data_IF_002301514342
#
_entry.id   IF_002301514342
#
_cell.length_a   1.000
_cell.length_b   1.000
_cell.length_c   1.000
_cell.angle_alpha   90.00
_cell.angle_beta   90.00
_cell.angle_gamma   90.00
#
_symmetry.space_group_name_H-M   'P 1'
#
loop_
_entity.id
_entity.type
_entity.pdbx_description
1 polymer ?
#
# COMPACT_ATOMS: atom_id res chain seq x y z
N UNK A 1 -11.62 4.92 -18.25
CA UNK A 1 -9.91 4.14 -18.30
C UNK A 1 -10.31 2.73 -18.98
N UNK A 2 -9.37 2.54 -19.66
CA UNK A 2 -9.69 0.96 -20.16
C UNK A 2 -10.18 -0.13 -18.79
N UNK A 3 -9.35 0.02 -18.62
CA UNK A 3 -9.22 -1.35 -17.06
C UNK A 3 -10.79 -0.80 -16.20
N UNK A 4 -11.30 0.52 -16.07
CA UNK A 4 -12.34 0.36 -15.20
C UNK A 4 -13.47 -0.17 -15.72
N UNK A 5 -13.89 0.81 -17.08
CA UNK A 5 -14.66 -0.02 -18.09
C UNK A 5 -14.55 -1.84 -18.22
N UNK A 6 -13.74 -2.09 -18.75
CA UNK A 6 -13.29 -3.57 -18.58
C UNK A 6 -13.93 -4.43 -17.05
N UNK A 7 -13.24 -3.61 -15.98
CA UNK A 7 -14.16 -4.46 -15.03
C UNK A 7 -16.05 -4.24 -14.63
N UNK A 8 -15.88 -3.24 -15.00
CA UNK A 8 -17.95 -3.13 -15.22
C UNK A 8 -18.37 -3.91 -16.14
N UNK A 9 -17.90 -4.03 -16.96
CA UNK A 9 -17.97 -5.28 -18.11
C UNK A 9 -18.13 -6.35 -17.81
N UNK A 10 -16.69 -6.62 -17.53
CA UNK A 10 -17.09 -8.21 -16.59
C UNK A 10 -18.27 -8.29 -15.70
N UNK A 11 -18.12 -7.67 -14.65
CA UNK A 11 -19.51 -7.33 -13.37
C UNK A 11 -20.77 -7.66 -14.50
N UNK A 12 -20.80 -7.28 -15.53
CA UNK A 12 -22.39 -7.28 -16.14
C UNK A 12 -22.52 -8.10 -16.93
N UNK A 13 -21.82 -8.70 -17.43
CA UNK A 13 -21.27 -10.22 -18.03
C UNK A 13 -21.48 -11.26 -17.03
N UNK A 14 -21.00 -10.93 -15.70
CA UNK A 14 -21.38 -11.99 -14.87
C UNK A 14 -22.53 -11.96 -14.04
N UNK A 15 -22.87 -10.86 -14.46
CA UNK A 15 -24.58 -10.87 -13.47
C UNK A 15 -25.59 -11.10 -14.91
N UNK A 16 -25.65 -11.16 -15.54
CA UNK A 16 -26.38 -11.25 -17.35
C UNK A 16 -26.10 -13.10 -17.03
N UNK A 17 -25.08 -13.47 -17.17
CA UNK A 17 -25.05 -15.33 -16.89
C UNK A 17 -26.04 -16.18 -16.24
N UNK A 18 -25.62 -15.46 -14.85
CA UNK A 18 -26.50 -15.57 -13.67
C UNK A 18 -27.68 -15.65 -14.23
N UNK A 19 -28.38 -14.57 -14.12
CA UNK A 19 -29.79 -14.40 -14.84
C UNK A 19 -29.91 -15.30 -15.89
N UNK A 20 -29.42 -15.49 -16.77
CA UNK A 20 -29.66 -16.64 -17.70
C UNK A 20 -29.62 -17.69 -17.42
N UNK A 21 -29.05 -18.55 -16.72
CA UNK A 21 -28.67 -19.36 -15.79
C UNK A 21 -30.24 -20.20 -14.93
N UNK A 22 -30.27 -18.54 -14.26
CA UNK A 22 -32.01 -18.75 -13.19
C UNK A 22 -32.73 -18.55 -14.17
N UNK A 23 -32.65 -18.56 -15.45
CA UNK A 23 -33.82 -18.66 -16.23
C UNK A 23 -35.02 -16.93 -16.26
N UNK A 24 -34.07 -15.61 -15.69
CA UNK A 24 -34.62 -14.77 -15.48
C UNK A 24 -34.18 -13.76 -16.64
N UNK A 25 -33.28 -14.08 -17.57
CA UNK A 25 -33.18 -13.29 -18.39
C UNK A 25 -32.57 -13.97 -19.75
N UNK A 26 -33.20 -13.94 -21.06
CA UNK A 26 -32.86 -14.67 -22.49
C UNK A 26 -31.43 -14.70 -22.91
N UNK A 27 -31.04 -16.28 -23.36
CA UNK A 27 -29.85 -15.91 -23.43
C UNK A 27 -29.86 -15.41 -24.85
N UNK A 28 -28.92 -14.63 -24.96
CA UNK A 28 -28.59 -13.65 -26.61
C UNK A 28 -27.15 -14.17 -26.86
N UNK A 29 -27.16 -14.98 -27.99
CA UNK A 29 -25.33 -14.57 -28.69
C UNK A 29 -24.63 -13.84 -29.20
N UNK A 30 -23.50 -14.09 -28.10
CA UNK A 30 -22.61 -12.96 -28.88
C UNK A 30 -22.64 -11.66 -27.98
N UNK A 31 -23.59 -11.41 -26.73
CA UNK A 31 -23.87 -10.10 -26.54
C UNK A 31 -22.86 -9.35 -26.12
N UNK A 32 -21.70 -10.05 -25.36
CA UNK A 32 -20.46 -9.19 -24.56
C UNK A 32 -19.40 -9.07 -26.27
N UNK A 33 -19.63 -9.50 -27.07
CA UNK A 33 -18.83 -10.19 -28.04
C UNK A 33 -17.80 -8.72 -28.75
N UNK A 34 -18.37 -6.84 -28.68
CA UNK A 34 -17.55 -6.24 -29.05
C UNK A 34 -17.03 -5.14 -28.06
N UNK A 35 -17.37 -6.14 -26.50
CA UNK A 35 -17.05 -5.23 -25.80
C UNK A 35 -15.95 -5.54 -24.65
N UNK A 36 -14.69 -4.29 -25.07
CA UNK A 36 -13.70 -4.63 -23.54
C UNK A 36 -13.39 -4.77 -22.28
N UNK A 37 -13.41 -6.42 -22.55
CA UNK A 37 -12.80 -7.32 -21.54
C UNK A 37 -11.78 -7.34 -21.13
N UNK A 38 -11.02 -6.82 -21.25
CA UNK A 38 -9.24 -7.18 -21.50
C UNK A 38 -8.63 -6.33 -20.31
N UNK A 39 -7.66 -6.61 -20.32
CA UNK A 39 -6.33 -5.93 -19.15
C UNK A 39 -5.99 -5.03 -19.76
N UNK A 40 -5.50 -3.83 -20.03
CA UNK A 40 -4.56 -2.88 -20.01
C UNK A 40 -3.41 -2.99 -19.10
N UNK A 41 -2.37 -3.63 -19.79
CA UNK A 41 -1.28 -4.12 -18.40
C UNK A 41 -0.14 -2.76 -18.86
N UNK A 42 -0.19 -1.88 -18.05
CA UNK A 42 -0.11 -0.45 -17.87
C UNK A 42 1.94 -1.36 -17.20
N UNK A 43 2.67 -1.12 -17.86
CA UNK A 43 4.56 -1.33 -17.14
C UNK A 43 4.31 -0.78 -15.64
N UNK A 44 4.53 -1.15 -14.76
CA UNK A 44 4.64 -1.14 -13.66
C UNK A 44 6.37 -0.42 -13.29
N UNK A 45 6.37 0.77 -13.50
CA UNK A 45 8.12 1.30 -13.11
C UNK A 45 8.78 1.26 -11.88
N UNK A 46 9.54 0.46 -11.22
CA UNK A 46 10.17 0.68 -10.08
C UNK A 46 11.04 1.67 -10.41
N UNK A 47 11.31 2.78 -9.39
CA UNK A 47 12.55 3.56 -9.27
C UNK A 47 13.85 2.71 -9.89
N UNK A 48 14.61 4.08 -10.42
CA UNK A 48 16.02 3.95 -10.60
C UNK A 48 16.57 3.78 -9.34
N UNK A 49 18.06 3.02 -8.96
CA UNK A 49 18.24 2.71 -7.68
C UNK A 49 19.18 3.92 -6.92
N UNK A 50 19.47 4.66 -7.62
CA UNK A 50 19.57 5.73 -7.20
C UNK A 50 18.67 6.95 -6.73
N UNK A 51 17.77 6.81 -7.43
CA UNK A 51 16.35 8.06 -7.07
C UNK A 51 15.75 6.95 -5.86
N UNK A 52 15.53 5.87 -5.74
CA UNK A 52 15.33 4.95 -4.92
C UNK A 52 16.33 5.29 -3.62
N UNK A 53 17.49 5.36 -3.45
CA UNK A 53 18.42 5.51 -2.62
C UNK A 53 18.25 6.83 -1.89
N UNK A 54 18.39 8.23 -2.88
CA UNK A 54 17.80 8.86 -2.40
C UNK A 54 16.78 10.26 -1.64
N UNK A 55 15.78 8.94 -2.44
CA UNK A 55 13.99 9.36 -1.73
C UNK A 55 13.91 8.38 -0.28
N UNK A 56 14.59 7.36 0.00
CA UNK A 56 14.69 6.62 1.64
C UNK A 56 15.78 7.10 2.23
N UNK A 57 16.93 7.93 1.70
CA UNK A 57 17.97 8.08 2.95
C UNK A 57 18.33 9.50 3.06
N UNK A 58 18.30 10.43 2.06
CA UNK A 58 18.31 11.88 1.81
C UNK A 58 17.49 12.83 2.89
N UNK A 59 18.21 13.72 3.57
CA UNK A 59 17.68 14.09 4.55
C UNK A 59 17.06 15.27 4.12
N UNK A 60 15.10 15.68 3.92
CA UNK A 60 14.48 16.34 3.57
C UNK A 60 14.16 17.75 4.02
N UNK A 61 15.28 17.82 5.01
CA UNK A 61 15.28 19.17 5.60
C UNK A 61 13.97 19.45 6.68
N UNK A 62 13.14 18.66 6.35
CA UNK A 62 11.78 18.99 6.98
C UNK A 62 11.27 17.88 7.70
N UNK A 63 11.04 17.96 9.35
CA UNK A 63 10.47 16.95 9.82
C UNK A 63 9.12 16.51 9.43
N UNK A 64 7.88 16.74 9.02
CA UNK A 64 7.00 16.69 8.35
C UNK A 64 7.70 15.55 6.91
N UNK A 65 8.49 15.95 6.66
CA UNK A 65 8.62 14.89 5.26
C UNK A 65 9.97 13.99 5.73
N UNK A 66 10.47 13.88 6.93
CA UNK A 66 11.41 12.95 7.26
C UNK A 66 10.10 11.90 7.80
N UNK A 67 9.27 11.72 8.81
CA UNK A 67 8.42 11.36 8.72
C UNK A 67 7.86 10.46 7.87
N UNK A 68 7.55 11.13 6.88
CA UNK A 68 6.91 10.54 5.42
C UNK A 68 7.74 9.15 4.77
N UNK A 69 9.03 9.99 4.86
CA UNK A 69 10.06 9.10 4.48
C UNK A 69 10.90 8.09 5.23
N UNK A 70 10.44 8.17 6.60
CA UNK A 70 11.09 6.74 7.37
C UNK A 70 9.68 5.80 7.10
N UNK A 71 8.07 6.43 6.82
CA UNK A 71 7.18 5.46 6.89
C UNK A 71 7.50 4.82 5.52
N UNK A 72 8.06 5.21 3.98
CA UNK A 72 8.80 4.64 3.21
C UNK A 72 9.54 3.95 3.35
N UNK A 73 10.77 4.01 3.77
CA UNK A 73 12.11 3.46 3.78
C UNK A 73 11.34 1.59 4.90
N UNK A 74 10.45 1.81 5.68
CA UNK A 74 9.92 0.54 6.53
C UNK A 74 8.96 -0.02 5.67
N UNK A 75 8.43 0.62 4.86
CA UNK A 75 7.15 0.07 3.87
C UNK A 75 8.28 -0.90 2.86
N UNK A 76 10.07 -0.40 2.50
CA UNK A 76 10.44 -0.72 1.70
C UNK A 76 11.38 -1.97 2.26
N UNK A 77 12.07 -1.88 3.55
CA UNK A 77 12.90 -3.32 4.37
C UNK A 77 11.62 -4.13 4.80
N UNK A 78 10.48 -3.82 5.19
CA UNK A 78 9.25 -4.92 5.20
C UNK A 78 9.09 -5.41 3.79
N UNK A 79 9.99 -5.60 3.23
CA UNK A 79 9.84 -6.74 1.85
C UNK A 79 8.75 -5.73 1.11
N UNK A 80 8.50 -4.95 0.51
CA UNK A 80 8.00 -3.83 0.13
C UNK A 80 6.68 -3.99 0.52
N UNK A 81 6.15 -3.82 1.70
CA UNK A 81 4.65 -4.04 2.74
C UNK A 81 3.82 -2.68 2.08
N UNK A 82 2.80 -3.30 1.38
CA UNK A 82 2.05 -2.37 0.97
C UNK A 82 1.21 -1.17 2.63
N UNK A 83 1.13 0.04 2.00
CA UNK A 83 1.13 0.77 3.25
C UNK A 83 -0.39 0.77 3.89
N UNK A 84 -1.32 -0.09 3.22
CA UNK A 84 -2.45 -0.65 4.27
C UNK A 84 -2.34 -1.75 5.20
N UNK A 85 -1.40 -2.62 4.61
CA UNK A 85 -0.62 -3.91 5.53
C UNK A 85 0.40 -2.84 7.05
N UNK A 86 0.79 -1.80 6.60
CA UNK A 86 1.62 -1.37 7.67
C UNK A 86 0.73 -0.40 8.45
N UNK A 87 -0.08 0.45 7.82
CA UNK A 87 -1.03 1.55 8.71
C UNK A 87 -1.92 0.65 9.53
N UNK A 88 -2.31 -0.84 9.13
CA UNK A 88 -3.13 -2.04 10.29
C UNK A 88 -2.28 -2.91 10.69
N UNK A 89 -0.90 -2.40 10.98
CA UNK A 89 -0.08 -3.46 11.81
C UNK A 89 -0.46 -2.86 13.42
N UNK A 90 -0.70 -4.03 13.68
CA UNK A 90 -1.12 -4.56 15.39
C UNK A 90 0.35 -4.35 16.20
N UNK A 91 0.23 -4.10 17.28
CA UNK A 91 1.25 -4.15 18.20
C UNK A 91 1.76 -5.77 18.31
N UNK A 92 0.77 -6.19 18.93
CA UNK A 92 0.49 -7.92 18.45
C UNK A 92 1.83 -8.45 17.89
N UNK A 93 1.94 -8.03 16.64
CA UNK A 93 2.06 -8.48 15.20
C UNK A 93 3.81 -8.40 15.53
N UNK A 94 4.32 -7.51 16.40
CA UNK A 94 5.57 -7.48 16.85
C UNK A 94 6.05 -8.24 17.98
N UNK A 95 6.43 -9.44 17.85
CA UNK A 95 7.54 -10.29 18.73
C UNK A 95 8.66 -10.26 18.93
N UNK A 96 9.79 -9.34 19.82
CA UNK A 96 11.20 -9.60 19.88
C UNK A 96 11.42 -8.85 18.56
N UNK A 97 12.56 -9.51 17.95
CA UNK A 97 12.26 -9.23 16.19
C UNK A 97 11.63 -9.83 15.03
N UNK A 98 10.50 -10.42 15.36
CA UNK A 98 9.92 -10.76 14.43
C UNK A 98 8.80 -10.32 14.09
N UNK A 99 8.05 -9.74 12.92
CA UNK A 99 6.90 -9.39 12.85
C UNK A 99 6.14 -10.20 12.06
N UNK A 100 5.07 -10.67 12.52
CA UNK A 100 4.40 -11.61 12.40
C UNK A 100 2.88 -10.89 11.54
N UNK A 101 1.98 -11.09 10.68
CA UNK A 101 0.74 -10.46 10.28
C UNK A 101 0.27 -11.20 8.78
N UNK A 102 -1.11 -10.92 8.82
CA UNK A 102 -2.04 -11.72 7.95
C UNK A 102 -2.03 -10.28 7.00
N UNK A 103 -1.80 -10.52 5.66
CA UNK A 103 -2.10 -9.70 4.19
C UNK A 103 -3.69 -9.35 3.89
N UNK A 104 -3.94 -8.14 4.61
CA UNK A 104 -5.10 -7.42 4.59
C UNK A 104 -6.05 -7.84 3.16
N UNK A 105 -5.12 -8.07 2.12
CA UNK A 105 -5.95 -8.23 0.45
C UNK A 105 -6.22 -10.09 0.40
N UNK A 106 -5.35 -10.77 0.78
CA UNK A 106 -4.69 -12.10 0.05
C UNK A 106 -5.02 -12.48 1.56
N UNK A 107 -4.91 -11.88 2.71
CA UNK A 107 -5.17 -13.21 4.31
C UNK A 107 -3.50 -14.20 4.12
N UNK A 108 -2.59 -13.95 2.80
CA UNK A 108 -1.44 -14.80 3.62
C UNK A 108 -0.67 -14.50 4.67
N UNK A 109 -0.37 -15.59 5.25
CA UNK A 109 0.47 -15.11 6.94
C UNK A 109 2.15 -14.38 6.25
N UNK A 110 2.53 -13.84 6.53
CA UNK A 110 3.66 -13.38 6.47
C UNK A 110 4.61 -13.00 7.43
N UNK A 111 5.88 -13.44 7.81
CA UNK A 111 7.14 -13.58 9.17
C UNK A 111 7.77 -12.85 8.19
N UNK A 112 8.71 -12.26 9.06
CA UNK A 112 9.71 -11.25 8.56
C UNK A 112 10.28 -11.14 9.91
N UNK A 113 12.27 -10.73 9.45
CA UNK A 113 12.91 -10.87 10.99
C UNK A 113 13.06 -9.07 10.28
N UNK A 114 13.26 -8.60 11.82
CA UNK A 114 13.41 -6.93 12.13
C UNK A 114 14.72 -6.60 11.73
N UNK A 115 15.66 -5.89 10.64
CA UNK A 115 16.64 -5.38 10.85
C UNK A 115 16.76 -4.43 11.68
N UNK A 116 18.46 -4.31 12.58
CA UNK A 116 18.55 -3.13 13.31
C UNK A 116 18.26 -1.59 12.96
N UNK A 117 18.35 -1.35 11.39
CA UNK A 117 18.02 -0.22 10.67
C UNK A 117 16.49 -0.41 11.02
N UNK A 118 15.70 -0.90 10.59
CA UNK A 118 14.59 -0.84 10.76
C UNK A 118 13.82 -0.26 12.27
N UNK A 119 14.14 -1.34 13.20
CA UNK A 119 13.67 -0.84 14.70
C UNK A 119 14.42 0.76 14.80
N UNK A 120 15.42 0.78 14.67
CA UNK A 120 15.87 2.47 14.82
C UNK A 120 15.06 3.60 13.97
N UNK A 121 14.29 3.11 13.22
CA UNK A 121 13.09 4.03 12.03
C UNK A 121 11.73 3.36 12.74
N UNK A 122 11.55 2.45 13.27
CA UNK A 122 9.91 2.83 14.38
C UNK A 122 10.04 2.94 15.30
N UNK A 123 11.61 3.41 16.22
CA UNK A 123 11.89 4.12 17.58
C UNK A 123 11.31 5.78 17.16
N UNK A 124 12.03 6.10 16.27
CA UNK A 124 11.87 7.55 15.86
C UNK A 124 9.99 7.89 15.22
N UNK A 125 9.32 7.11 14.73
CA UNK A 125 8.14 7.26 14.55
C UNK A 125 7.33 6.91 15.73
N UNK A 126 7.60 6.31 16.93
CA UNK A 126 7.34 6.31 18.26
C UNK A 126 7.59 7.20 19.16
N UNK A 127 8.67 7.85 19.14
CA UNK A 127 9.45 8.99 19.87
C UNK A 127 8.65 10.06 19.25
N UNK A 128 8.47 10.71 18.22
CA UNK A 128 7.53 11.67 17.64
C UNK A 128 6.28 12.26 18.38
N UNK A 129 5.44 10.62 19.36
CA UNK A 129 4.58 11.32 19.80
C UNK A 129 4.79 12.23 20.74
N UNK A 130 3.60 13.49 20.02
CA UNK A 130 3.30 14.51 20.40
C UNK A 130 1.85 13.61 21.18
N UNK A 131 0.98 13.58 22.24
CA UNK A 131 0.56 12.85 22.97
C UNK A 131 -0.58 12.98 22.43
N UNK A 132 -0.85 11.94 21.89
CA UNK A 132 -2.59 11.86 21.38
C UNK A 132 -2.76 10.61 22.16
N UNK A 133 -3.89 10.71 22.52
CA UNK A 133 -4.49 9.75 23.81
C UNK A 133 -4.35 8.44 22.75
N UNK A 134 -3.86 7.44 23.53
CA UNK A 134 -4.14 5.90 23.66
C UNK A 134 -4.68 5.09 21.99
N UNK A 135 -4.08 5.51 20.96
CA UNK A 135 -4.19 4.42 19.65
C UNK A 135 -3.52 2.93 20.32
N UNK A 136 -4.49 2.23 21.01
CA UNK A 136 -3.65 1.18 21.83
C UNK A 136 -3.42 0.26 21.38
N UNK A 137 -4.10 -0.31 20.06
CA UNK A 137 -3.94 -1.51 19.15
C UNK A 137 -2.52 -1.23 17.77
N UNK A 138 -2.68 -0.13 17.10
CA UNK A 138 -1.32 0.20 16.07
C UNK A 138 -0.28 0.32 16.66
N UNK A 139 0.05 -0.26 15.96
CA UNK A 139 1.93 -0.42 16.18
C UNK A 139 2.42 1.33 15.49
N UNK A 140 1.92 1.71 14.73
CA UNK A 140 2.26 3.32 14.58
C UNK A 140 0.77 3.97 14.12
N UNK A 141 1.24 5.54 14.37
CA UNK A 141 0.43 6.61 14.68
C UNK A 141 -0.22 6.57 13.21
N UNK A 142 -0.99 5.79 12.18
CA UNK A 142 -1.20 6.20 11.06
C UNK A 142 -2.80 6.31 10.94
N UNK A 143 -3.54 5.40 11.61
CA UNK A 143 -4.29 5.07 12.15
C UNK A 143 -5.14 5.18 13.39
N UNK A 144 -6.15 5.82 13.90
CA UNK A 144 -6.47 6.22 15.62
C UNK A 144 -7.93 5.80 15.85
N UNK A 145 -8.65 5.26 14.71
CA UNK A 145 -9.82 4.29 15.09
C UNK A 145 -9.63 3.24 16.04
N UNK A 146 -10.78 2.28 16.19
CA UNK A 146 -10.65 0.66 17.10
C UNK A 146 -10.27 0.20 16.01
N UNK A 147 -9.32 -0.98 15.98
CA UNK A 147 -9.00 -1.92 15.21
C UNK A 147 -10.44 -3.12 14.64
N UNK A 148 -11.18 -3.17 15.77
CA UNK A 148 -12.46 -4.12 15.04
C UNK A 148 -13.42 -3.27 14.28
N UNK A 149 -13.30 -2.06 13.78
CA UNK A 149 -14.33 -1.33 13.26
C UNK A 149 -14.02 -1.39 11.63
N UNK A 150 -15.24 -2.18 10.76
CA UNK A 150 -15.14 -2.62 9.56
C UNK A 150 -16.38 -1.61 9.19
N UNK A 151 -16.55 -0.28 9.75
CA UNK A 151 -17.68 0.80 8.82
C UNK A 151 -16.64 1.41 7.94
N UNK A 152 -17.46 1.86 7.39
CA UNK A 152 -17.42 3.60 6.49
C UNK A 152 -16.38 4.66 7.42
N UNK A 153 -16.84 4.11 8.13
CA UNK A 153 -15.98 5.96 9.07
C UNK A 153 -14.32 5.22 9.09
N UNK A 154 -14.04 3.64 9.20
CA UNK A 154 -12.74 2.86 9.54
C UNK A 154 -12.68 3.04 7.93
N UNK A 155 -13.08 3.34 6.92
CA UNK A 155 -12.82 3.23 5.73
C UNK A 155 -12.27 5.00 5.13
N UNK A 156 -13.01 5.52 5.74
CA UNK A 156 -12.81 6.94 5.35
C UNK A 156 -11.39 7.38 5.80
N UNK A 157 -11.56 7.49 7.11
CA UNK A 157 -10.08 7.55 7.88
C UNK A 157 -8.40 6.77 7.44
N UNK A 158 -8.52 5.12 6.63
CA UNK A 158 -7.54 4.67 5.96
C UNK A 158 -7.33 5.74 4.82
N UNK A 159 -8.64 5.95 3.59
CA UNK A 159 -8.15 6.69 2.64
C UNK A 159 -7.86 8.18 2.91
N UNK A 160 -8.15 8.81 3.60
CA UNK A 160 -7.61 10.20 4.18
C UNK A 160 -5.81 9.89 4.67
N UNK A 161 -5.88 9.07 5.20
CA UNK A 161 -4.32 8.99 5.91
C UNK A 161 -3.48 8.07 4.59
N UNK A 162 -4.04 7.29 3.66
CA UNK A 162 -3.27 7.10 2.34
C UNK A 162 -3.21 8.24 1.40
N UNK A 163 -4.62 9.17 1.26
CA UNK A 163 -4.35 10.30 0.16
C UNK A 163 -2.92 11.35 1.56
N UNK A 164 -3.11 11.58 2.20
CA UNK A 164 -2.11 12.63 2.96
C UNK A 164 -1.00 12.23 2.59
N UNK A 165 -0.72 10.40 2.63
CA UNK A 165 1.13 9.97 2.76
C UNK A 165 1.74 10.37 1.09
N UNK A 166 0.56 10.13 -0.01
CA UNK A 166 0.73 9.93 -1.23
C UNK A 166 1.12 11.38 -1.29
N UNK A 167 0.48 12.56 -0.93
CA UNK A 167 0.64 13.59 -1.19
C UNK A 167 1.96 14.20 -0.40
N UNK A 168 2.24 13.61 0.71
CA UNK A 168 3.39 14.08 1.45
C UNK A 168 4.43 13.32 0.60
N UNK A 169 4.33 12.19 0.12
CA UNK A 169 5.44 11.80 -1.14
C UNK A 169 5.49 12.40 -2.11
N UNK A 170 4.65 13.03 -2.65
CA UNK A 170 4.79 14.00 -3.83
C UNK A 170 5.84 15.10 -3.38
N UNK A 171 5.66 16.06 -2.21
CA UNK A 171 6.12 17.40 -2.05
C UNK A 171 7.96 16.72 -1.63
N UNK A 172 7.74 15.28 -1.25
CA UNK A 172 9.42 14.42 -0.48
C UNK A 172 9.89 14.43 -2.11
N UNK A 173 9.10 13.80 -3.25
CA UNK A 173 9.84 13.59 -4.00
C UNK A 173 10.05 14.83 -5.13
N UNK A 174 9.23 16.07 -4.93
CA UNK A 174 9.77 17.59 -5.45
C UNK A 174 11.04 17.96 -4.71
N UNK A 175 11.48 18.05 -3.10
CA UNK A 175 12.36 18.63 -2.64
C UNK A 175 13.70 17.52 -3.01
N UNK A 176 13.70 16.79 -3.25
CA UNK A 176 14.78 15.58 -3.75
C UNK A 176 15.10 15.86 -5.23
N UNK A 177 14.00 16.82 -5.63
CA UNK A 177 14.51 16.60 -7.52
C UNK A 177 14.53 15.37 -7.87
N UNK A 178 13.37 14.42 -7.56
CA UNK A 178 13.56 12.91 -8.23
C UNK A 178 12.64 13.39 -9.59
N UNK A 179 13.18 12.57 -10.66
CA UNK A 179 11.98 12.62 -11.91
C UNK A 179 11.28 11.83 -11.91
N UNK A 180 11.25 10.57 -11.04
CA UNK A 180 9.68 9.55 -11.35
C UNK A 180 9.18 10.06 -10.08
N UNK A 181 7.47 9.60 -10.70
CA UNK A 181 5.97 9.61 -10.06
C UNK A 181 6.63 8.60 -8.60
N UNK A 182 6.51 9.34 -7.45
CA UNK A 182 6.33 7.96 -6.74
C UNK A 182 4.97 8.26 -5.75
N UNK A 183 4.81 7.18 -5.14
CA UNK A 183 3.05 7.07 -4.59
C UNK A 183 3.41 5.45 -3.58
N UNK A 184 2.83 5.49 -2.70
CA UNK A 184 2.80 4.60 -1.51
C UNK A 184 3.09 2.90 -2.67
N UNK A 185 2.46 2.68 -3.55
CA UNK A 185 2.95 1.39 -4.22
C UNK A 185 4.09 1.23 -5.25
N UNK A 186 4.86 2.42 -5.40
CA UNK A 186 6.04 2.71 -6.01
C UNK A 186 7.21 1.63 -4.95
N UNK A 187 7.06 1.35 -3.46
CA UNK A 187 7.96 0.80 -2.44
C UNK A 187 8.14 -0.24 -3.03
N UNK A 188 7.01 -1.07 -3.14
CA UNK A 188 6.29 -2.24 -3.37
C UNK A 188 7.14 -2.87 -4.52
N UNK A 189 7.17 -2.24 -5.97
CA UNK A 189 7.49 -2.63 -7.06
C UNK A 189 9.14 -2.16 -7.17
N UNK A 190 9.42 -1.67 -6.55
CA UNK A 190 11.11 -1.24 -6.29
C UNK A 190 11.69 -2.27 -5.82
N UNK A 191 10.93 -2.51 -4.10
CA UNK A 191 11.50 -3.91 -3.81
C UNK A 191 11.61 -5.46 -4.55
N UNK A 192 10.46 -5.44 -5.24
CA UNK A 192 10.32 -6.72 -6.01
C UNK A 192 10.94 -6.63 -7.32
N UNK A 193 11.43 -5.28 -7.48
CA UNK A 193 12.46 -5.43 -8.72
C UNK A 193 13.99 -5.98 -8.46
N UNK A 194 14.14 -4.82 -7.29
CA UNK A 194 15.50 -5.53 -6.37
C UNK A 194 15.36 -6.94 -6.02
N UNK A 195 14.67 -7.33 -5.42
CA UNK A 195 14.78 -8.73 -5.27
C UNK A 195 14.74 -9.45 -6.30
N UNK A 196 14.10 -9.33 -7.16
CA UNK A 196 14.32 -10.24 -8.50
C UNK A 196 15.62 -10.20 -9.14
N UNK A 197 16.68 -9.06 -9.17
CA UNK A 197 17.42 -8.75 -9.85
C UNK A 197 18.76 -8.89 -9.12
N UNK A 198 18.93 -8.45 -7.98
CA UNK A 198 19.93 -8.75 -7.40
C UNK A 198 20.35 -9.64 -6.33
N UNK A 199 19.03 -10.70 -5.65
CA UNK A 199 19.01 -11.78 -4.77
C UNK A 199 19.92 -13.00 -5.81
N UNK A 200 20.14 -12.81 -7.30
CA UNK A 200 20.51 -14.28 -7.77
C UNK A 200 21.81 -14.82 -7.47
#
# INVERSE_FOLDING_TARGET
KLNTVSTYMRMLRSIYNRGVEAGSAPYVPRLFHDVYTGVDIRQKKALPVTELHNLLYEDPKSERLRRTQTIAALMFQFCGMSFADLAHLEKSALDRNVLQYNRIKTKTPISLEILESAKEMMNQLRSNKTALPDCPDYLFDILHGDKKRKDEKAYKEYQSALRRFNNSLKDLARVLRLNSPVTSYTFRHSWATTAKFRLK
#
